data_IF_043974394355
#
_entry.id   IF_043974394355
#
_cell.length_a   1.000
_cell.length_b   1.000
_cell.length_c   1.000
_cell.angle_alpha   90.00
_cell.angle_beta   90.00
_cell.angle_gamma   90.00
#
_symmetry.space_group_name_H-M   'P 1'
#
loop_
_entity.id
_entity.type
_entity.pdbx_description
1 polymer ?
#
# COMPACT_ATOMS: atom_id res chain seq x y z
N UNK A 1 -40.38 16.16 18.59
CA UNK A 1 -39.80 14.85 18.32
C UNK A 1 -39.36 14.63 20.13
N UNK A 2 -39.43 13.46 20.96
CA UNK A 2 -39.05 13.29 22.30
C UNK A 2 -38.06 11.99 21.94
N UNK A 3 -37.45 12.28 23.35
CA UNK A 3 -36.11 11.60 23.43
C UNK A 3 -35.57 10.30 22.55
N UNK A 4 -37.00 9.13 23.05
CA UNK A 4 -36.69 8.26 22.37
C UNK A 4 -36.61 7.95 21.14
N UNK A 5 -37.80 8.87 20.30
CA UNK A 5 -37.45 8.89 18.93
C UNK A 5 -36.14 9.01 18.51
N UNK A 6 -35.18 9.84 18.97
CA UNK A 6 -34.17 10.11 18.67
C UNK A 6 -33.08 9.10 18.66
N UNK A 7 -33.22 8.40 19.61
CA UNK A 7 -32.86 7.14 19.84
C UNK A 7 -32.17 5.90 18.66
N UNK A 8 -34.09 5.59 18.50
CA UNK A 8 -34.54 4.75 17.25
C UNK A 8 -34.19 5.03 16.16
N UNK A 9 -34.00 6.56 16.14
CA UNK A 9 -33.65 7.15 14.46
C UNK A 9 -32.17 7.04 14.55
N UNK A 10 -31.24 7.02 15.51
CA UNK A 10 -29.92 6.43 15.49
C UNK A 10 -29.42 5.27 15.50
N UNK A 11 -30.14 4.68 15.92
CA UNK A 11 -30.05 3.26 15.63
C UNK A 11 -30.47 2.22 14.30
N UNK A 12 -31.63 2.91 13.73
CA UNK A 12 -31.54 2.43 12.38
C UNK A 12 -30.86 3.47 11.33
N UNK A 13 -30.23 4.60 12.14
CA UNK A 13 -29.16 5.14 10.75
C UNK A 13 -27.72 4.15 10.93
N UNK A 14 -27.42 3.79 12.32
CA UNK A 14 -26.54 2.73 12.30
C UNK A 14 -26.91 1.37 11.67
N UNK A 15 -27.73 0.54 11.80
CA UNK A 15 -28.22 -0.47 10.54
C UNK A 15 -28.25 -0.38 9.32
N UNK A 16 -28.48 1.06 8.77
CA UNK A 16 -28.28 1.18 7.60
C UNK A 16 -26.74 1.52 6.98
N UNK A 17 -26.20 2.23 7.96
CA UNK A 17 -24.46 2.44 7.41
C UNK A 17 -23.86 0.81 7.49
N UNK A 18 -24.32 -0.08 8.54
CA UNK A 18 -23.71 -1.42 8.61
C UNK A 18 -23.84 -2.08 7.09
N UNK A 19 -25.02 -1.58 6.63
CA UNK A 19 -25.85 -2.57 5.02
C UNK A 19 -24.83 -1.89 4.26
N UNK A 20 -24.91 -0.62 4.10
CA UNK A 20 -24.70 0.24 3.38
C UNK A 20 -23.17 1.19 3.55
N UNK A 21 -22.37 1.13 2.19
CA UNK A 21 -21.12 1.62 2.79
C UNK A 21 -20.91 3.17 2.81
N UNK A 22 -22.05 3.87 2.64
CA UNK A 22 -21.90 5.22 2.64
C UNK A 22 -23.55 5.50 2.57
N UNK A 23 -23.97 6.80 3.18
CA UNK A 23 -25.75 7.35 3.13
C UNK A 23 -25.22 8.80 2.79
N UNK A 24 -25.81 9.70 1.86
CA UNK A 24 -26.36 10.92 1.55
C UNK A 24 -27.01 11.44 3.07
N UNK A 25 -26.85 12.55 3.90
CA UNK A 25 -27.31 13.06 4.88
C UNK A 25 -28.59 13.52 4.77
N UNK A 26 -28.71 14.37 3.37
CA UNK A 26 -30.15 15.39 2.68
C UNK A 26 -30.77 13.70 2.70
N UNK A 27 -30.48 12.64 1.93
CA UNK A 27 -31.58 11.34 1.94
C UNK A 27 -32.39 10.99 3.36
N UNK A 28 -31.44 10.82 4.29
CA UNK A 28 -31.61 10.71 5.67
C UNK A 28 -32.24 11.24 5.81
N UNK A 29 -32.01 12.74 6.46
CA UNK A 29 -32.70 13.90 6.33
C UNK A 29 -34.45 13.90 5.65
N UNK A 30 -34.66 13.98 4.78
CA UNK A 30 -35.97 13.80 3.58
C UNK A 30 -36.33 12.58 4.24
N UNK A 31 -36.44 11.67 4.29
CA UNK A 31 -36.53 10.14 5.19
C UNK A 31 -37.26 10.18 6.07
N UNK A 32 -36.36 10.75 6.84
CA UNK A 32 -37.55 11.10 8.29
C UNK A 32 -38.28 12.18 8.92
N UNK A 33 -38.19 13.17 7.61
CA UNK A 33 -38.43 14.11 7.27
C UNK A 33 -38.63 15.31 8.68
N UNK A 34 -36.86 15.25 8.77
CA UNK A 34 -36.36 16.24 9.97
C UNK A 34 -35.26 17.24 9.09
N UNK A 35 -35.32 18.49 9.88
CA UNK A 35 -34.19 19.71 8.73
C UNK A 35 -33.06 18.65 9.32
N UNK A 36 -31.85 19.35 8.10
CA UNK A 36 -30.61 19.19 7.95
C UNK A 36 -29.88 19.14 9.42
N UNK A 37 -30.00 20.20 10.60
CA UNK A 37 -29.93 20.44 11.62
C UNK A 37 -30.05 19.30 12.54
N UNK A 38 -31.03 18.93 12.94
CA UNK A 38 -31.55 17.73 13.89
C UNK A 38 -30.77 16.43 13.10
N UNK A 39 -30.47 16.53 11.58
CA UNK A 39 -30.38 15.23 11.26
C UNK A 39 -28.36 14.98 11.87
N UNK A 40 -27.69 16.24 11.70
CA UNK A 40 -26.88 16.25 12.25
C UNK A 40 -26.59 15.92 13.51
N UNK A 41 -27.76 16.63 14.49
CA UNK A 41 -27.48 16.12 15.87
C UNK A 41 -27.75 14.74 16.10
N UNK A 42 -28.42 14.31 15.39
CA UNK A 42 -28.23 12.60 15.56
C UNK A 42 -27.07 12.38 14.71
N UNK A 43 -26.85 12.62 14.13
CA UNK A 43 -25.30 12.10 13.68
C UNK A 43 -24.10 12.12 14.84
N UNK A 44 -24.41 13.29 14.65
CA UNK A 44 -23.21 13.37 16.32
C UNK A 44 -23.11 13.01 17.43
N UNK A 45 -25.02 12.69 17.73
CA UNK A 45 -24.32 11.62 19.05
C UNK A 45 -24.02 10.27 19.04
N UNK A 46 -24.37 9.30 17.22
CA UNK A 46 -24.29 8.27 16.94
C UNK A 46 -22.88 8.00 16.79
N UNK A 47 -22.16 9.78 16.75
CA UNK A 47 -20.83 9.55 16.58
C UNK A 47 -19.61 9.61 18.04
N UNK A 48 -20.11 10.51 18.84
CA UNK A 48 -20.02 10.00 20.23
C UNK A 48 -20.06 8.37 21.06
N UNK A 49 -21.03 7.79 20.60
CA UNK A 49 -21.64 6.44 20.60
C UNK A 49 -20.38 6.01 20.26
N UNK A 50 -19.69 6.04 19.35
CA UNK A 50 -18.87 5.21 18.37
C UNK A 50 -17.19 5.25 19.33
N UNK A 51 -17.45 6.40 19.47
CA UNK A 51 -15.73 6.78 19.67
C UNK A 51 -15.03 6.01 20.84
N UNK A 52 -15.35 4.91 21.69
CA UNK A 52 -15.09 4.01 22.07
C UNK A 52 -14.90 2.88 21.65
N UNK A 53 -15.51 2.32 20.36
CA UNK A 53 -15.80 1.32 19.66
C UNK A 53 -14.97 0.94 18.44
N UNK A 54 -14.27 0.01 17.77
CA UNK A 54 -13.77 -0.15 16.84
C UNK A 54 -13.91 0.57 15.49
N UNK A 55 -14.99 1.34 15.57
CA UNK A 55 -15.56 1.70 13.89
C UNK A 55 -15.45 3.53 14.76
N UNK A 56 -15.30 4.18 13.80
CA UNK A 56 -15.79 5.55 14.22
C UNK A 56 -16.70 6.37 12.56
N UNK A 57 -17.94 7.08 13.06
CA UNK A 57 -18.28 7.68 11.88
C UNK A 57 -17.58 8.52 11.51
N UNK A 58 -17.77 9.04 10.19
CA UNK A 58 -17.21 10.01 9.09
C UNK A 58 -18.04 10.91 8.56
N UNK A 59 -17.88 12.11 8.29
CA UNK A 59 -18.66 12.88 7.49
C UNK A 59 -17.77 13.28 6.73
N UNK A 60 -18.24 13.32 5.45
CA UNK A 60 -17.52 13.90 4.25
C UNK A 60 -18.39 14.74 2.78
N UNK A 61 -17.75 15.31 2.65
CA UNK A 61 -18.50 15.93 1.52
C UNK A 61 -20.44 15.82 1.42
N UNK A 62 -21.10 15.84 2.29
CA UNK A 62 -22.49 15.06 2.91
C UNK A 62 -22.66 13.98 2.81
N UNK A 63 -21.92 13.35 2.47
CA UNK A 63 -22.12 11.49 2.85
C UNK A 63 -21.51 11.64 4.55
N UNK A 64 -22.31 10.27 4.89
CA UNK A 64 -21.76 9.51 6.13
C UNK A 64 -21.59 8.16 6.12
N UNK A 65 -20.63 7.54 6.30
CA UNK A 65 -19.82 6.34 6.44
C UNK A 65 -19.26 5.87 7.69
N UNK A 66 -19.09 5.03 8.26
CA UNK A 66 -18.26 4.07 8.86
C UNK A 66 -16.83 4.10 8.68
N UNK A 67 -15.90 4.26 9.45
CA UNK A 67 -13.91 3.76 9.05
C UNK A 67 -13.59 3.46 10.26
N UNK A 68 -12.75 2.36 10.46
CA UNK A 68 -11.94 1.83 11.52
C UNK A 68 -11.61 2.63 12.37
N UNK A 69 -12.05 2.30 13.75
CA UNK A 69 -11.13 3.56 14.65
C UNK A 69 -9.67 3.41 14.48
N UNK A 70 -8.77 4.53 14.23
CA UNK A 70 -7.37 4.44 13.84
C UNK A 70 -6.28 3.96 14.97
N UNK A 71 -6.84 3.89 16.25
CA UNK A 71 -6.00 3.41 17.66
C UNK A 71 -6.56 1.50 17.05
N UNK A 72 -7.10 1.16 16.61
CA UNK A 72 -6.78 -0.25 15.89
C UNK A 72 -6.26 -0.71 14.28
N UNK A 73 -5.59 0.42 14.16
CA UNK A 73 -5.05 0.35 12.75
C UNK A 73 -4.59 -0.72 12.55
N UNK A 74 -2.95 -0.98 13.72
CA UNK A 74 -1.94 -2.06 13.40
C UNK A 74 -2.51 -3.20 13.73
N UNK A 75 -3.59 -3.81 13.85
CA UNK A 75 -4.80 -4.90 14.23
C UNK A 75 -5.44 -5.34 12.51
N UNK A 76 -6.02 -3.99 12.37
CA UNK A 76 -6.31 -4.34 11.15
C UNK A 76 -5.70 -4.60 9.92
N UNK A 77 -4.72 -3.72 10.05
CA UNK A 77 -2.96 -4.24 8.87
C UNK A 77 -2.86 -5.50 9.01
N UNK A 78 -2.34 -5.46 9.94
CA UNK A 78 -1.83 -6.91 10.28
C UNK A 78 -2.45 -8.37 9.94
N UNK A 79 -4.18 -8.00 10.26
CA UNK A 79 -4.81 -9.27 9.56
C UNK A 79 -5.65 -8.97 7.90
N UNK A 80 -5.59 -7.46 7.32
CA UNK A 80 -6.19 -7.39 6.32
C UNK A 80 -5.19 -7.67 5.37
N UNK A 81 -3.86 -7.17 6.29
CA UNK A 81 -2.55 -6.82 4.92
C UNK A 81 -1.61 -8.09 5.31
N UNK A 82 -2.15 -9.11 5.69
CA UNK A 82 -1.01 -10.72 5.97
C UNK A 82 -0.22 -10.37 4.44
N UNK A 83 -0.59 -10.63 3.28
CA UNK A 83 -0.24 -10.89 1.84
C UNK A 83 0.51 -9.37 1.57
N UNK A 84 0.22 -8.80 1.86
CA UNK A 84 1.04 -7.23 1.80
C UNK A 84 2.27 -6.98 3.08
N UNK A 85 2.71 -7.87 3.65
CA UNK A 85 4.62 -8.70 4.03
C UNK A 85 4.90 -9.04 2.29
N UNK A 86 5.29 -7.91 1.66
CA UNK A 86 5.97 -9.15 0.25
C UNK A 86 6.76 -9.84 0.74
N UNK A 87 6.95 -10.91 1.08
CA UNK A 87 7.41 -12.40 1.77
C UNK A 87 8.93 -11.88 1.09
N UNK A 88 9.78 -10.82 2.15
CA UNK A 88 10.66 -10.77 2.50
C UNK A 88 12.03 -11.00 0.97
N UNK A 89 11.97 -10.36 0.19
CA UNK A 89 13.02 -10.78 -1.16
C UNK A 89 14.00 -11.77 -0.15
N UNK A 90 14.37 -12.83 -0.61
CA UNK A 90 15.54 -13.49 -0.22
C UNK A 90 16.94 -12.62 -0.58
N UNK A 91 17.89 -12.50 0.02
CA UNK A 91 19.04 -12.05 -0.21
C UNK A 91 19.63 -11.99 -1.69
N UNK A 92 19.47 -13.75 -2.26
CA UNK A 92 19.99 -13.57 -3.76
C UNK A 92 18.51 -12.74 -4.72
N UNK A 93 17.09 -12.63 -4.61
CA UNK A 93 16.55 -11.86 -4.81
C UNK A 93 16.73 -10.44 -4.92
N UNK A 94 16.81 -9.86 -3.66
CA UNK A 94 17.64 -8.81 -3.46
C UNK A 94 18.41 -8.08 -4.45
N UNK A 95 19.56 -8.84 -4.20
CA UNK A 95 20.88 -9.00 -5.15
C UNK A 95 20.97 -8.79 -6.80
N UNK A 96 20.08 -9.82 -7.16
CA UNK A 96 19.29 -9.76 -8.48
C UNK A 96 18.95 -8.14 -8.59
N UNK A 97 17.42 -8.09 -7.93
CA UNK A 97 16.88 -6.75 -8.14
C UNK A 97 17.60 -5.68 -8.33
N UNK A 98 18.28 -5.44 -7.20
CA UNK A 98 19.53 -4.08 -7.32
C UNK A 98 19.93 -4.06 -8.24
N UNK A 99 21.14 -5.41 -9.40
CA UNK A 99 21.92 -5.05 -10.26
C UNK A 99 20.59 -4.48 -11.29
N UNK A 100 19.61 -5.29 -11.47
CA UNK A 100 18.51 -4.73 -12.78
C UNK A 100 18.10 -2.77 -12.37
N UNK A 101 18.01 -3.45 -11.63
CA UNK A 101 17.31 -1.10 -10.78
C UNK A 101 18.97 -0.18 -11.82
N UNK A 102 19.67 -0.77 -10.91
CA UNK A 102 21.05 0.00 -11.63
C UNK A 102 21.55 0.25 -13.06
N UNK A 103 21.46 -1.01 -13.58
CA UNK A 103 21.82 -1.54 -14.84
C UNK A 103 20.47 -1.44 -15.77
N UNK A 104 19.50 -1.79 -15.43
CA UNK A 104 18.23 -1.60 -16.79
C UNK A 104 18.59 -0.48 -17.82
N UNK A 105 17.40 -1.39 -19.09
CA UNK A 105 17.89 -1.70 -19.76
C UNK A 105 18.80 -3.19 -19.38
N UNK A 106 18.86 -4.56 -19.14
CA UNK A 106 20.11 -5.35 -18.40
C UNK A 106 19.21 -6.82 -18.85
N UNK A 107 20.27 -7.75 -19.27
CA UNK A 107 20.38 -8.73 -19.86
C UNK A 107 20.50 -10.12 -18.81
N UNK A 108 19.82 -11.32 -18.68
CA UNK A 108 19.72 -12.31 -17.97
C UNK A 108 21.15 -12.58 -17.89
N UNK A 109 22.20 -12.40 -18.70
CA UNK A 109 23.61 -12.84 -19.06
C UNK A 109 24.29 -12.20 -18.24
N UNK A 110 24.26 -10.87 -18.18
CA UNK A 110 25.10 -10.02 -17.62
C UNK A 110 24.48 -9.81 -16.49
N UNK A 111 23.65 -10.10 -16.19
CA UNK A 111 23.20 -10.19 -14.43
C UNK A 111 24.01 -11.34 -14.16
N UNK A 112 23.56 -12.81 -14.50
CA UNK A 112 24.38 -13.64 -14.07
C UNK A 112 26.07 -13.46 -13.96
N UNK A 113 26.87 -12.87 -15.14
CA UNK A 113 28.19 -12.74 -14.74
C UNK A 113 28.50 -12.11 -13.82
N UNK A 114 27.68 -11.14 -13.12
CA UNK A 114 27.89 -9.91 -12.18
C UNK A 114 27.39 -11.15 -10.78
N UNK A 115 26.88 -11.74 -10.76
CA UNK A 115 26.00 -12.34 -9.82
C UNK A 115 27.22 -14.03 -9.41
N UNK A 116 27.91 -14.20 -10.51
CA UNK A 116 28.72 -15.54 -10.72
C UNK A 116 27.75 -16.97 -10.53
N UNK A 117 25.86 -16.72 -10.60
CA UNK A 117 25.72 -18.24 -10.31
C UNK A 117 24.12 -17.79 -11.10
N UNK A 118 23.63 -18.68 -11.68
CA UNK A 118 22.29 -18.58 -12.73
C UNK A 118 21.43 -17.94 -11.78
N UNK A 119 20.57 -17.23 -12.23
CA UNK A 119 19.41 -16.04 -11.89
C UNK A 119 17.88 -16.41 -12.63
N UNK A 120 17.95 -17.61 -13.30
CA UNK A 120 16.33 -17.70 -14.04
C UNK A 120 15.44 -17.58 -13.09
N UNK A 121 15.43 -18.53 -12.21
CA UNK A 121 14.22 -18.76 -11.36
C UNK A 121 13.94 -17.44 -10.53
N UNK A 122 15.80 -16.53 -10.06
CA UNK A 122 15.22 -15.40 -9.36
C UNK A 122 14.83 -14.00 -10.03
N UNK A 123 14.57 -14.35 -11.61
CA UNK A 123 14.13 -13.37 -12.35
C UNK A 123 12.88 -13.54 -12.37
N UNK A 124 12.30 -14.76 -12.99
CA UNK A 124 10.89 -15.57 -12.74
C UNK A 124 10.06 -14.76 -11.15
N UNK A 125 10.35 -14.97 -10.38
CA UNK A 125 9.85 -14.55 -9.43
C UNK A 125 9.71 -13.74 -9.20
N UNK A 126 10.81 -12.64 -9.20
CA UNK A 126 10.92 -11.43 -9.52
C UNK A 126 9.20 -10.83 -10.17
N UNK A 127 9.46 -11.39 -11.64
CA UNK A 127 8.48 -10.99 -12.89
C UNK A 127 6.96 -11.22 -11.82
N UNK A 128 6.98 -12.59 -11.33
CA UNK A 128 5.79 -13.12 -10.57
C UNK A 128 5.00 -11.90 -9.71
N UNK A 129 5.96 -11.40 -8.67
CA UNK A 129 5.90 -10.37 -7.92
C UNK A 129 5.79 -9.03 -8.25
N UNK A 130 5.57 -8.69 -9.86
CA UNK A 130 5.35 -7.67 -10.23
C UNK A 130 6.63 -6.74 -10.42
N UNK A 131 7.78 -6.69 -9.76
CA UNK A 131 8.86 -5.60 -9.52
C UNK A 131 9.80 -5.61 -10.65
N UNK A 132 9.73 -6.40 -11.74
CA UNK A 132 10.12 -6.48 -13.15
C UNK A 132 9.86 -6.90 -14.01
N UNK A 133 9.91 -6.36 -15.22
CA UNK A 133 9.41 -7.36 -16.39
C UNK A 133 10.50 -7.21 -17.20
N UNK A 134 10.29 -7.72 -18.68
CA UNK A 134 10.93 -8.01 -20.01
C UNK A 134 10.51 -6.56 -21.13
N UNK A 135 11.26 -5.41 -20.39
CA UNK A 135 11.41 -4.55 -21.64
C UNK A 135 11.78 -4.85 -22.98
N UNK A 136 12.26 -5.96 -23.51
CA UNK A 136 12.10 -5.93 -25.17
C UNK A 136 13.43 -6.70 -25.11
N UNK A 137 14.02 -6.94 -26.39
CA UNK A 137 15.29 -7.82 -26.84
C UNK A 137 15.80 -6.90 -27.08
N UNK A 138 17.60 -7.21 -26.93
CA UNK A 138 18.82 -6.67 -27.25
C UNK A 138 18.76 -8.04 -28.85
N UNK A 139 19.45 -6.01 -29.48
CA UNK A 139 20.03 -6.77 -31.42
C UNK A 139 20.58 -7.23 -31.23
N UNK A 140 21.06 -8.27 -31.16
CA UNK A 140 22.37 -8.94 -31.16
C UNK A 140 22.06 -10.78 -31.47
N UNK A 141 22.97 -11.23 -31.67
CA UNK A 141 23.02 -13.20 -31.94
C UNK A 141 22.59 -13.31 -30.85
N UNK A 142 21.20 -14.30 -30.77
CA UNK A 142 20.50 -15.09 -29.64
C UNK A 142 19.52 -13.99 -29.22
N UNK A 143 19.36 -12.86 -29.34
CA UNK A 143 18.56 -11.49 -29.24
C UNK A 143 17.68 -11.54 -27.71
N UNK A 144 18.60 -12.04 -26.49
CA UNK A 144 18.26 -12.61 -25.51
C UNK A 144 17.43 -11.19 -25.16
N UNK A 145 16.52 -11.35 -23.98
CA UNK A 145 15.33 -10.54 -23.30
C UNK A 145 16.30 -9.49 -22.58
N UNK A 146 15.94 -8.10 -22.49
CA UNK A 146 16.15 -7.13 -21.67
C UNK A 146 14.83 -7.07 -20.51
N UNK A 147 15.93 -6.97 -19.41
CA UNK A 147 14.59 -6.60 -17.99
C UNK A 147 14.84 -5.34 -17.46
N UNK A 148 13.77 -4.70 -17.09
CA UNK A 148 13.89 -3.55 -16.13
C UNK A 148 12.78 -3.54 -15.20
N UNK A 149 12.47 -2.23 -14.23
CA UNK A 149 11.94 -2.47 -12.90
C UNK A 149 10.24 -1.70 -13.14
N UNK A 150 9.46 -2.05 -12.50
CA UNK A 150 8.35 -1.60 -12.33
C UNK A 150 7.50 -0.32 -11.74
N UNK A 151 6.60 -0.06 -11.61
CA UNK A 151 5.79 1.16 -10.91
C UNK A 151 5.55 0.35 -9.54
N UNK A 152 5.32 -1.26 -9.42
CA UNK A 152 5.49 -1.81 -8.02
C UNK A 152 7.14 -2.26 -8.01
N UNK A 153 8.01 -1.47 -8.12
CA UNK A 153 8.82 -2.09 -7.36
C UNK A 153 9.53 -0.38 -6.54
N UNK A 154 9.04 1.01 -6.96
CA UNK A 154 8.76 1.90 -6.90
C UNK A 154 8.14 1.88 -5.54
N UNK A 155 7.02 1.84 -5.37
CA UNK A 155 5.92 1.25 -4.43
C UNK A 155 6.83 0.23 -3.38
N UNK A 156 7.35 -0.95 -3.64
CA UNK A 156 7.95 -1.72 -2.88
C UNK A 156 9.27 -1.15 -1.81
N UNK A 157 10.10 -0.04 -2.32
CA UNK A 157 10.67 0.61 -2.07
C UNK A 157 10.37 1.72 -1.38
N UNK A 158 9.14 2.46 -1.68
CA UNK A 158 8.56 3.49 -0.94
C UNK A 158 9.20 4.72 -1.38
N UNK A 159 9.80 4.86 -3.34
CA UNK A 159 10.24 6.15 -3.68
C UNK A 159 9.05 6.43 -4.43
N UNK A 160 9.56 7.52 -5.00
CA UNK A 160 8.99 8.17 -6.33
C UNK A 160 9.29 7.91 -7.61
N UNK A 161 10.71 7.72 -7.54
CA UNK A 161 11.51 7.76 -9.07
C UNK A 161 12.81 6.83 -8.58
N UNK A 162 13.06 6.49 -9.50
CA UNK A 162 14.67 5.83 -9.72
C UNK A 162 15.76 6.82 -9.87
N UNK A 163 15.31 8.46 -9.90
CA UNK A 163 16.35 9.02 -9.39
C UNK A 163 16.69 9.37 -8.11
N UNK A 164 15.72 8.57 -7.40
CA UNK A 164 16.06 8.54 -5.62
C UNK A 164 16.92 7.47 -5.00
N UNK A 165 17.26 6.51 -5.79
CA UNK A 165 18.05 5.50 -5.76
C UNK A 165 19.33 6.03 -5.56
N UNK A 166 19.88 5.72 -4.33
CA UNK A 166 21.46 6.41 -3.95
C UNK A 166 22.52 6.11 -5.19
N UNK A 167 23.60 6.83 -5.35
CA UNK A 167 24.28 6.56 -6.42
C UNK A 167 25.17 5.33 -6.02
N UNK A 168 25.20 4.34 -7.10
CA UNK A 168 26.42 3.64 -6.89
C UNK A 168 27.57 3.63 -6.23
N UNK A 169 27.84 5.06 -6.98
CA UNK A 169 29.44 5.27 -6.54
C UNK A 169 29.25 6.06 -5.54
N UNK A 170 28.44 6.70 -4.41
CA UNK A 170 28.56 6.93 -2.99
C UNK A 170 28.71 5.91 -2.42
N UNK A 171 27.75 4.92 -2.68
CA UNK A 171 27.21 3.39 -1.90
C UNK A 171 28.63 2.77 -1.91
N UNK A 172 29.19 2.42 -2.76
CA UNK A 172 30.37 1.63 -2.36
C UNK A 172 31.60 2.85 -1.43
N UNK A 173 31.67 3.26 -1.73
CA UNK A 173 32.66 4.22 -0.81
C UNK A 173 32.34 4.55 0.34
N UNK A 174 31.43 4.28 0.75
CA UNK A 174 30.65 3.94 2.31
C UNK A 174 30.79 2.35 2.60
N UNK A 175 30.48 2.03 1.87
CA UNK A 175 30.57 0.02 2.24
C UNK A 175 32.12 -0.16 2.25
N UNK A 176 33.06 0.27 1.76
CA UNK A 176 34.37 0.18 1.45
C UNK A 176 34.98 0.70 3.09
N UNK A 177 34.50 2.26 3.69
CA UNK A 177 34.61 2.62 4.76
C UNK A 177 34.49 1.99 6.11
N UNK A 178 33.09 1.44 5.93
CA UNK A 178 32.76 0.69 6.77
C UNK A 178 33.09 -0.65 7.19
N UNK A 179 33.91 -1.34 6.29
CA UNK A 179 34.82 -2.63 6.49
C UNK A 179 36.02 -2.50 7.16
N UNK A 180 36.73 -0.83 6.62
CA UNK A 180 38.14 -0.93 7.44
C UNK A 180 37.27 -0.64 8.90
N UNK A 181 36.97 0.00 9.12
CA UNK A 181 36.26 0.35 10.87
C UNK A 181 35.84 -0.86 11.35
N UNK A 182 35.47 -2.34 10.68
CA UNK A 182 35.05 -3.20 11.30
C UNK A 182 36.32 -4.48 11.61
N UNK A 183 37.54 -3.75 11.30
CA UNK A 183 39.01 -4.58 11.14
C UNK A 183 40.20 -3.90 11.82
N UNK A 184 39.82 -2.95 12.85
CA UNK A 184 40.69 -2.71 13.39
C UNK A 184 40.27 -2.76 15.09
#
# INVERSE_FOLDING_TARGET
MNRENIQDIIKEIEAMLYLASELEIKELAKFYNINMEKMVECLDELGEEKKDSGINLKIEKGMVYFETNPKYGEAVHNFFNQESKPKKLSRAAMETLSIIAYKQPVTKSHIESIRGVSVERVIHNLEEKGLVYSSGKLETIGRPNLYSTTDNFLNYLNIDSLTMLPNYTEIRKELDTAQLDSSN
#
